data_IF_580735209071
#
_entry.id   IF_580735209071
#
_cell.length_a   1.000
_cell.length_b   1.000
_cell.length_c   1.000
_cell.angle_alpha   90.00
_cell.angle_beta   90.00
_cell.angle_gamma   90.00
#
_symmetry.space_group_name_H-M   'P 1'
#
loop_
_entity.id
_entity.type
_entity.pdbx_description
1 polymer ?
#
# COMPACT_ATOMS: atom_id res chain seq x y z
N UNK A 1 31.31 59.01 65.98
CA UNK A 1 32.63 59.93 66.33
C UNK A 1 33.61 59.12 65.52
N UNK A 2 34.35 58.85 64.89
CA UNK A 2 35.85 58.39 64.39
C UNK A 2 35.77 56.81 63.99
N UNK A 3 36.68 56.38 63.65
CA UNK A 3 37.29 56.50 62.45
C UNK A 3 37.52 55.00 62.14
N UNK A 4 37.60 55.00 60.54
CA UNK A 4 37.86 53.76 59.78
C UNK A 4 39.71 53.32 59.37
N UNK A 5 39.86 52.22 59.79
CA UNK A 5 40.86 51.79 58.70
C UNK A 5 41.13 50.56 57.64
N UNK A 6 41.61 50.93 56.49
CA UNK A 6 41.48 49.61 55.48
C UNK A 6 42.32 48.62 55.57
N UNK A 7 42.15 47.56 54.98
CA UNK A 7 42.96 46.82 54.75
C UNK A 7 42.67 45.88 53.04
N UNK A 8 43.35 45.88 52.39
CA UNK A 8 43.52 45.87 50.95
C UNK A 8 43.07 44.59 50.44
N UNK A 9 42.32 44.28 49.09
CA UNK A 9 42.30 43.17 47.66
C UNK A 9 43.20 42.27 47.57
N UNK A 10 42.87 41.29 46.52
CA UNK A 10 42.30 41.14 45.32
C UNK A 10 41.28 40.66 45.20
N UNK A 11 39.97 40.85 44.47
CA UNK A 11 40.08 40.84 42.91
C UNK A 11 40.49 39.87 42.67
N UNK A 12 39.50 38.46 42.34
CA UNK A 12 38.98 37.56 40.91
C UNK A 12 38.15 38.11 40.11
N UNK A 13 38.71 38.18 39.08
CA UNK A 13 37.62 38.62 37.52
C UNK A 13 36.92 37.59 37.14
N UNK A 14 36.05 38.26 36.78
CA UNK A 14 34.83 37.38 35.59
C UNK A 14 35.98 37.30 34.23
N UNK A 15 35.91 36.37 33.50
CA UNK A 15 36.15 36.26 32.29
C UNK A 15 35.06 36.51 31.54
N UNK A 16 35.22 37.49 30.62
CA UNK A 16 34.68 38.15 29.33
C UNK A 16 35.65 37.46 28.48
N UNK A 17 35.24 36.41 27.85
CA UNK A 17 35.77 36.55 26.36
C UNK A 17 33.98 36.31 24.89
N UNK A 18 33.90 37.26 24.84
CA UNK A 18 33.61 37.68 23.43
C UNK A 18 34.67 37.68 22.69
N UNK A 19 34.69 37.07 21.83
CA UNK A 19 35.14 37.06 19.93
C UNK A 19 36.14 35.75 20.04
N UNK A 20 35.31 34.78 19.90
CA UNK A 20 35.26 33.48 18.75
C UNK A 20 33.84 33.17 18.70
N UNK A 21 33.05 33.91 17.74
CA UNK A 21 32.06 33.46 16.74
C UNK A 21 31.78 34.00 15.69
N UNK A 22 32.84 34.52 15.38
CA UNK A 22 32.97 35.31 13.71
C UNK A 22 33.96 34.62 12.61
N UNK A 23 34.92 33.47 13.04
CA UNK A 23 35.99 33.19 12.37
C UNK A 23 35.03 31.25 11.66
N UNK A 24 34.39 30.75 12.94
CA UNK A 24 33.97 29.38 12.53
C UNK A 24 32.52 29.99 11.75
N UNK A 25 31.47 31.00 11.48
CA UNK A 25 30.59 31.06 10.55
C UNK A 25 31.72 31.24 9.39
N UNK A 26 32.52 32.08 8.91
CA UNK A 26 32.82 32.40 7.55
C UNK A 26 33.54 31.34 6.59
N UNK A 27 34.14 30.22 7.32
CA UNK A 27 34.39 28.47 7.09
C UNK A 27 33.08 27.57 6.67
N UNK A 28 32.21 27.63 7.19
CA UNK A 28 30.82 27.11 6.74
C UNK A 28 29.90 27.90 5.73
N UNK A 29 30.31 29.13 5.05
CA UNK A 29 29.54 29.46 3.88
C UNK A 29 30.61 29.57 2.38
N UNK A 30 31.58 29.25 3.07
CA UNK A 30 32.31 28.44 1.36
C UNK A 30 32.54 27.29 1.62
N UNK A 31 32.15 26.32 2.22
CA UNK A 31 31.84 25.17 1.47
C UNK A 31 30.33 24.99 0.99
N UNK A 32 29.96 26.04 1.16
CA UNK A 32 28.43 25.79 0.48
C UNK A 32 28.21 26.62 -0.86
N UNK A 33 29.23 27.46 -1.49
CA UNK A 33 29.25 27.92 -2.34
C UNK A 33 29.98 27.14 -3.53
N UNK A 34 30.37 26.20 -2.94
CA UNK A 34 31.02 25.03 -4.29
C UNK A 34 31.09 23.81 -4.26
N UNK A 35 29.65 23.38 -3.72
CA UNK A 35 28.89 22.19 -4.37
C UNK A 35 28.14 22.04 -5.22
N UNK A 36 28.61 21.25 -6.22
CA UNK A 36 27.11 21.75 -7.47
C UNK A 36 26.29 21.06 -7.03
N UNK A 37 24.60 21.47 -7.28
CA UNK A 37 23.63 21.29 -6.61
C UNK A 37 23.58 20.04 -7.92
N UNK A 38 23.06 19.09 -7.00
CA UNK A 38 21.92 17.99 -7.72
C UNK A 38 20.61 18.97 -7.75
N UNK A 39 20.45 19.53 -9.27
CA UNK A 39 18.97 20.00 -9.70
C UNK A 39 18.19 18.61 -9.99
N UNK A 40 17.81 18.05 -9.09
CA UNK A 40 16.42 17.44 -9.54
C UNK A 40 15.39 18.52 -10.54
N UNK A 41 15.04 17.84 -11.42
CA UNK A 41 14.16 18.40 -12.09
C UNK A 41 12.58 18.46 -11.40
N UNK A 42 11.81 19.84 -11.78
CA UNK A 42 10.62 20.24 -10.91
C UNK A 42 9.69 18.94 -11.75
N UNK A 43 8.79 19.35 -10.86
CA UNK A 43 7.79 18.24 -11.46
C UNK A 43 6.97 18.80 -13.01
N UNK A 44 6.93 19.81 -13.13
CA UNK A 44 6.90 20.25 -14.70
C UNK A 44 7.61 19.98 -15.92
N UNK A 45 8.51 19.66 -15.52
CA UNK A 45 9.80 19.23 -16.48
C UNK A 45 9.36 17.65 -17.15
N UNK A 46 8.63 16.94 -15.82
CA UNK A 46 8.83 15.61 -16.23
C UNK A 46 7.25 15.22 -16.81
N UNK A 47 6.13 16.23 -16.78
CA UNK A 47 5.35 15.98 -17.33
C UNK A 47 5.19 16.91 -19.20
N UNK A 48 6.74 17.53 -19.39
CA UNK A 48 7.27 17.96 -20.72
C UNK A 48 7.73 16.68 -21.56
N UNK A 49 8.09 15.85 -20.84
CA UNK A 49 9.00 14.93 -21.61
C UNK A 49 7.79 13.76 -21.50
N UNK A 50 6.67 13.68 -21.02
CA UNK A 50 6.01 12.65 -21.14
C UNK A 50 5.38 12.77 -22.69
N UNK A 51 5.20 14.09 -22.64
CA UNK A 51 4.16 14.68 -24.15
C UNK A 51 4.94 14.70 -25.26
N UNK A 52 6.15 14.92 -25.71
CA UNK A 52 6.71 14.61 -26.60
C UNK A 52 7.71 13.21 -27.11
N UNK A 53 7.67 12.24 -26.26
CA UNK A 53 7.79 10.95 -26.63
C UNK A 53 6.47 10.53 -27.36
N UNK A 54 5.39 10.82 -27.05
CA UNK A 54 3.59 10.33 -27.40
C UNK A 54 3.83 11.09 -29.09
N UNK A 55 4.38 11.85 -29.85
CA UNK A 55 4.06 12.68 -30.86
C UNK A 55 5.20 11.74 -31.93
N UNK A 56 5.83 10.74 -31.93
CA UNK A 56 6.93 10.35 -32.69
C UNK A 56 6.54 8.87 -33.30
N UNK A 57 5.73 8.00 -32.90
CA UNK A 57 5.63 6.52 -33.30
C UNK A 57 4.30 6.72 -34.27
N UNK A 58 3.94 7.72 -34.94
CA UNK A 58 2.84 7.68 -35.97
C UNK A 58 3.99 7.38 -37.60
N UNK A 59 3.81 6.23 -38.00
CA UNK A 59 4.24 5.88 -39.38
C UNK A 59 4.88 4.45 -39.44
N UNK A 60 4.52 3.33 -39.58
CA UNK A 60 4.70 2.10 -40.26
C UNK A 60 3.69 1.38 -40.65
N UNK A 61 3.34 0.62 -42.00
CA UNK A 61 2.22 -0.08 -42.26
C UNK A 61 2.07 -1.92 -42.59
N UNK A 62 1.08 -1.91 -42.74
CA UNK A 62 0.94 -3.41 -41.97
C UNK A 62 1.48 -4.94 -42.49
N UNK A 63 1.27 -5.66 -42.21
CA UNK A 63 2.47 -7.03 -42.33
C UNK A 63 1.32 -7.67 -41.97
N UNK A 64 1.17 -8.77 -43.01
CA UNK A 64 -0.28 -9.89 -43.45
C UNK A 64 0.20 -11.17 -42.54
N UNK A 65 -0.87 -11.73 -42.12
CA UNK A 65 -1.33 -12.32 -40.88
C UNK A 65 -0.59 -14.11 -41.00
N UNK A 66 0.29 -14.56 -40.28
CA UNK A 66 0.16 -16.07 -40.11
C UNK A 66 -0.94 -17.13 -40.11
N UNK A 67 -0.52 -18.49 -40.60
CA UNK A 67 -1.64 -19.12 -41.29
C UNK A 67 -1.87 -20.37 -39.58
N UNK A 68 -2.83 -20.99 -39.56
CA UNK A 68 -3.07 -21.95 -38.53
C UNK A 68 -2.86 -23.20 -38.44
N UNK A 69 -1.42 -23.58 -37.57
CA UNK A 69 -0.98 -24.82 -37.14
C UNK A 69 -1.89 -25.50 -35.84
N UNK A 70 -1.46 -26.64 -36.04
CA UNK A 70 -3.03 -27.44 -34.87
C UNK A 70 -2.34 -28.11 -33.65
N UNK A 71 -3.39 -28.43 -32.67
CA UNK A 71 -3.37 -28.97 -31.02
C UNK A 71 -2.51 -30.07 -31.12
N UNK A 72 -1.96 -30.91 -30.49
CA UNK A 72 -1.67 -31.91 -29.35
C UNK A 72 -1.87 -31.52 -28.47
N UNK A 73 -2.68 -32.33 -27.77
CA UNK A 73 -2.61 -32.84 -26.00
C UNK A 73 -2.00 -33.58 -25.35
N UNK A 74 -1.00 -33.36 -24.15
CA UNK A 74 -0.91 -34.81 -23.48
C UNK A 74 -0.68 -34.26 -22.06
N UNK A 75 -1.64 -35.30 -21.14
CA UNK A 75 -2.19 -35.35 -20.11
C UNK A 75 -1.73 -34.46 -18.44
N UNK A 76 -2.72 -34.62 -17.73
CA UNK A 76 -2.30 -33.98 -16.46
C UNK A 76 -2.49 -35.03 -15.49
N UNK A 77 -1.49 -34.37 -15.08
CA UNK A 77 -1.14 -35.14 -13.69
C UNK A 77 -1.72 -35.13 -12.17
N UNK A 78 -2.44 -35.34 -11.90
CA UNK A 78 -3.77 -35.41 -10.70
C UNK A 78 -2.87 -35.40 -9.15
N UNK A 79 -2.09 -34.45 -8.82
CA UNK A 79 -1.61 -33.46 -7.21
C UNK A 79 -2.32 -32.67 -6.77
N UNK A 80 -3.21 -31.85 -7.73
CA UNK A 80 -4.29 -30.90 -7.09
C UNK A 80 -4.89 -30.87 -6.19
N UNK A 81 -5.54 -32.45 -5.24
CA UNK A 81 -6.63 -31.72 -5.31
C UNK A 81 -6.72 -32.31 -3.63
N UNK A 82 -5.56 -32.16 -2.75
CA UNK A 82 -5.62 -31.53 -1.52
C UNK A 82 -5.33 -30.73 -0.52
N UNK A 83 -4.86 -29.99 -1.27
CA UNK A 83 -3.96 -28.40 -1.29
C UNK A 83 -5.68 -27.30 -1.04
N UNK A 84 -6.14 -27.65 -2.46
CA UNK A 84 -7.35 -26.86 -2.82
C UNK A 84 -8.29 -26.44 -1.77
N UNK A 85 -9.13 -27.61 -1.39
CA UNK A 85 -9.76 -27.90 0.30
C UNK A 85 -9.55 -27.33 0.96
N UNK A 86 -8.64 -26.04 1.78
CA UNK A 86 -8.19 -25.13 2.61
C UNK A 86 -8.48 -23.95 2.53
N UNK A 87 -8.22 -23.39 0.95
CA UNK A 87 -7.55 -22.14 0.70
C UNK A 87 -9.68 -21.48 0.31
N UNK A 88 -10.02 -23.00 0.04
CA UNK A 88 -12.11 -22.43 0.22
C UNK A 88 -12.61 -21.73 1.14
N UNK A 89 -11.89 -21.59 2.35
CA UNK A 89 -12.08 -21.40 3.62
C UNK A 89 -12.23 -19.56 3.15
N UNK A 90 -11.90 -18.75 2.14
CA UNK A 90 -12.09 -17.89 1.67
C UNK A 90 -13.39 -17.46 1.11
N UNK A 91 -14.23 -18.49 0.64
CA UNK A 91 -15.13 -18.47 0.42
C UNK A 91 -16.85 -17.82 1.52
N UNK A 92 -15.57 -18.09 2.72
CA UNK A 92 -16.85 -17.74 3.85
C UNK A 92 -17.57 -16.30 3.99
N UNK A 93 -18.53 -15.70 4.63
CA UNK A 93 -18.46 -14.62 5.07
C UNK A 93 -17.84 -13.57 5.17
N UNK A 94 -16.69 -13.81 5.76
CA UNK A 94 -15.69 -12.94 6.38
C UNK A 94 -14.71 -12.94 5.50
N UNK A 95 -14.73 -13.38 4.36
CA UNK A 95 -13.70 -13.64 3.08
C UNK A 95 -12.53 -14.24 4.19
N UNK A 96 -12.21 -15.51 5.01
CA UNK A 96 -11.36 -15.81 5.62
C UNK A 96 -10.47 -15.21 6.59
N UNK A 97 -11.03 -14.05 6.87
CA UNK A 97 -10.41 -13.45 7.95
C UNK A 97 -11.45 -12.77 9.17
N UNK A 98 -10.89 -12.63 10.39
CA UNK A 98 -11.95 -12.82 11.71
C UNK A 98 -12.97 -11.14 11.05
N UNK A 99 -12.63 -10.12 10.82
CA UNK A 99 -13.75 -9.24 10.37
C UNK A 99 -12.74 -8.56 9.03
N UNK A 100 -13.92 -7.34 8.79
CA UNK A 100 -13.89 -6.63 7.58
C UNK A 100 -14.38 -5.69 7.53
N UNK A 101 -13.01 -4.65 7.57
CA UNK A 101 -13.51 -2.82 8.34
C UNK A 101 -13.23 -2.41 7.21
N UNK A 102 -14.86 -1.31 6.83
CA UNK A 102 -14.86 -0.83 5.87
C UNK A 102 -14.59 0.42 6.48
N UNK A 103 -13.49 1.91 5.76
CA UNK A 103 -13.13 3.17 6.68
C UNK A 103 -13.39 4.10 5.74
N UNK A 104 -14.44 5.14 6.12
CA UNK A 104 -15.06 6.12 5.75
C UNK A 104 -15.61 7.02 6.62
N UNK A 105 -15.59 8.19 5.98
CA UNK A 105 -15.86 9.20 7.07
C UNK A 105 -18.14 9.06 7.03
N UNK A 106 -18.22 9.13 8.49
CA UNK A 106 -19.83 8.81 9.05
C UNK A 106 -20.79 9.57 7.88
N UNK A 107 -20.59 10.70 7.47
CA UNK A 107 -21.44 11.63 6.81
C UNK A 107 -21.58 11.17 5.07
N UNK A 108 -21.11 9.70 4.57
CA UNK A 108 -20.62 9.90 3.70
C UNK A 108 -22.11 8.40 3.56
N UNK A 109 -22.82 8.63 3.99
CA UNK A 109 -23.97 7.68 4.02
C UNK A 109 -24.27 6.92 2.09
N UNK A 110 -24.02 7.95 1.10
CA UNK A 110 -24.25 7.36 -0.18
C UNK A 110 -23.10 6.44 -0.31
N UNK A 111 -22.09 6.15 0.38
CA UNK A 111 -20.86 5.49 -0.05
C UNK A 111 -21.12 4.57 0.90
N UNK A 112 -21.35 4.67 2.11
CA UNK A 112 -22.05 3.53 3.31
C UNK A 112 -22.95 2.21 2.59
N UNK A 113 -24.26 3.40 2.21
CA UNK A 113 -25.26 2.34 1.38
C UNK A 113 -24.96 1.44 0.54
N UNK A 114 -23.98 2.09 -0.47
CA UNK A 114 -23.26 1.28 -1.85
C UNK A 114 -22.64 -0.22 -1.06
N UNK A 115 -21.78 0.71 0.01
CA UNK A 115 -20.55 -0.71 0.28
C UNK A 115 -21.49 -1.73 1.05
N UNK A 116 -22.23 -1.74 1.82
CA UNK A 116 -23.53 -2.40 2.42
C UNK A 116 -24.30 -3.25 1.42
N UNK A 117 -25.33 -2.74 0.47
CA UNK A 117 -25.34 -3.41 -0.27
C UNK A 117 -24.52 -4.22 -1.47
N UNK A 118 -23.42 -3.87 -1.55
CA UNK A 118 -22.20 -4.71 -2.46
C UNK A 118 -22.04 -5.39 -1.92
N UNK A 119 -21.44 -5.60 -0.75
CA UNK A 119 -20.72 -6.80 -0.09
C UNK A 119 -21.89 -7.91 0.58
N UNK A 120 -23.21 -7.52 0.69
CA UNK A 120 -24.50 -8.14 0.53
C UNK A 120 -25.07 -9.48 -0.38
N UNK A 121 -24.83 -8.30 -1.44
CA UNK A 121 -24.75 -9.22 -2.26
C UNK A 121 -23.95 -10.14 -3.13
N UNK A 122 -22.69 -9.76 -2.61
CA UNK A 122 -21.32 -10.90 -3.01
C UNK A 122 -21.03 -11.71 -2.10
N UNK A 123 -21.72 -11.19 -1.11
CA UNK A 123 -21.81 -12.33 0.27
C UNK A 123 -21.12 -12.65 1.15
N UNK A 124 -20.37 -10.96 1.86
CA UNK A 124 -19.70 -11.13 2.72
C UNK A 124 -20.13 -9.97 3.51
N UNK A 125 -19.80 -9.87 5.11
CA UNK A 125 -20.15 -8.90 6.09
C UNK A 125 -18.93 -7.91 6.19
N UNK A 126 -19.08 -6.75 6.26
CA UNK A 126 -18.68 -5.73 6.71
C UNK A 126 -18.76 -4.92 7.85
N UNK A 127 -17.88 -4.13 8.24
CA UNK A 127 -18.07 -3.82 9.67
C UNK A 127 -17.69 -2.73 9.73
N UNK A 128 -18.41 -1.06 9.87
CA UNK A 128 -17.43 -0.03 9.66
C UNK A 128 -16.70 0.95 10.91
N UNK A 129 -15.72 1.40 10.42
CA UNK A 129 -15.19 2.50 11.22
C UNK A 129 -15.58 3.76 10.76
N UNK A 130 -15.67 4.48 11.62
CA UNK A 130 -16.21 5.78 11.47
C UNK A 130 -14.54 6.73 11.08
N UNK A 131 -14.40 7.00 10.06
CA UNK A 131 -12.99 8.00 9.52
C UNK A 131 -12.64 9.45 10.34
N UNK A 132 -11.88 9.84 10.57
CA UNK A 132 -12.18 11.01 11.01
C UNK A 132 -11.46 12.63 10.20
N UNK A 133 -12.19 13.67 10.42
CA UNK A 133 -11.54 14.67 9.93
C UNK A 133 -10.40 15.59 10.35
N UNK A 134 -9.59 15.64 9.58
CA UNK A 134 -7.70 16.21 10.49
C UNK A 134 -8.25 17.30 11.50
N UNK A 135 -9.42 18.40 10.91
CA UNK A 135 -9.25 19.49 11.93
C UNK A 135 -10.18 18.90 13.06
N UNK A 136 -10.61 18.00 13.12
CA UNK A 136 -11.31 17.50 14.95
C UNK A 136 -9.98 16.82 15.60
N UNK A 137 -8.72 16.58 15.22
CA UNK A 137 -7.44 16.19 15.76
C UNK A 137 -6.64 17.33 16.25
N UNK A 138 -6.58 17.04 17.41
CA UNK A 138 -5.91 18.20 18.40
C UNK A 138 -4.42 18.22 18.30
N UNK A 139 -3.80 19.64 18.47
CA UNK A 139 -2.35 19.51 17.96
C UNK A 139 -1.85 18.35 19.27
N UNK A 140 -2.29 17.77 20.21
CA UNK A 140 -1.36 16.95 20.97
C UNK A 140 -1.80 15.54 20.85
N UNK A 141 -2.39 15.26 19.51
CA UNK A 141 -2.37 14.03 19.59
C UNK A 141 -1.82 13.98 18.26
N UNK A 142 -1.24 14.49 17.26
CA UNK A 142 -0.51 14.66 16.47
C UNK A 142 0.48 13.83 16.49
N UNK A 143 0.80 12.56 15.78
CA UNK A 143 1.95 11.81 15.89
C UNK A 143 3.35 12.21 15.84
N UNK A 144 4.34 11.93 16.54
CA UNK A 144 5.66 12.46 16.04
C UNK A 144 6.23 12.03 14.73
N UNK A 145 7.29 13.22 14.22
CA UNK A 145 7.06 13.03 13.27
C UNK A 145 6.60 13.63 12.26
N UNK A 146 5.82 14.48 12.46
CA UNK A 146 4.50 15.62 11.47
C UNK A 146 5.23 16.87 12.02
N UNK A 147 6.07 17.09 11.56
CA UNK A 147 6.99 18.19 11.98
C UNK A 147 5.83 19.53 11.44
N UNK A 148 5.34 19.56 10.43
CA UNK A 148 4.80 20.82 9.88
C UNK A 148 3.29 20.08 9.17
N UNK A 149 2.46 20.29 10.23
CA UNK A 149 0.54 19.87 10.07
C UNK A 149 0.41 20.35 8.78
N UNK A 150 0.10 21.74 8.34
CA UNK A 150 0.08 22.48 7.17
C UNK A 150 0.40 22.35 6.05
N UNK A 151 1.97 21.42 5.79
CA UNK A 151 2.11 20.65 4.90
C UNK A 151 1.82 19.28 4.60
N UNK A 152 1.49 18.37 5.64
CA UNK A 152 0.93 17.09 6.13
C UNK A 152 -0.30 17.12 5.65
N UNK A 153 -0.63 18.25 5.46
CA UNK A 153 -2.65 18.15 5.21
C UNK A 153 -3.84 17.30 6.42
N UNK A 154 -4.80 17.60 6.78
CA UNK A 154 -6.22 17.49 7.64
C UNK A 154 -6.27 16.46 6.66
N UNK A 155 -6.69 16.53 5.90
CA UNK A 155 -6.72 15.13 5.11
C UNK A 155 -6.07 13.83 4.96
N UNK A 156 -5.16 14.00 5.57
CA UNK A 156 -3.33 12.53 5.44
C UNK A 156 -3.73 12.45 6.79
N UNK A 157 -3.93 13.38 7.32
CA UNK A 157 -4.15 13.22 9.19
C UNK A 157 -5.17 12.48 9.54
N UNK A 158 -6.47 12.87 8.70
CA UNK A 158 -7.58 12.05 9.29
C UNK A 158 -7.53 10.41 8.55
N UNK A 159 -7.11 10.63 7.20
CA UNK A 159 -6.96 9.23 7.10
C UNK A 159 -6.12 8.18 7.59
N UNK A 160 -4.72 8.84 8.05
CA UNK A 160 -4.61 8.21 9.02
C UNK A 160 -5.08 7.77 10.30
N UNK A 161 -5.59 8.48 11.09
CA UNK A 161 -6.14 8.46 12.07
C UNK A 161 -7.14 7.40 11.76
N UNK A 162 -8.27 7.29 11.30
CA UNK A 162 -9.50 6.26 10.65
C UNK A 162 -8.14 5.16 10.16
N UNK A 163 -7.90 4.56 9.64
CA UNK A 163 -6.56 3.45 9.57
C UNK A 163 -6.39 2.98 10.94
N UNK A 164 -5.58 4.28 11.94
CA UNK A 164 -5.13 3.57 12.85
C UNK A 164 -6.36 3.19 13.93
N UNK A 165 -7.97 3.51 13.83
CA UNK A 165 -8.70 3.23 14.36
C UNK A 165 -9.27 1.96 14.36
N UNK A 166 -9.14 1.53 12.89
CA UNK A 166 -9.59 -0.13 12.80
C UNK A 166 -8.15 -0.91 13.15
N UNK A 167 -6.88 -0.31 12.64
CA UNK A 167 -5.62 -1.07 13.37
C UNK A 167 -6.18 -1.36 14.44
N UNK A 168 -6.23 -0.74 15.16
CA UNK A 168 -6.35 -0.66 16.96
C UNK A 168 -7.17 -1.87 17.20
N UNK A 169 -8.51 -1.39 16.74
CA UNK A 169 -9.72 -2.63 17.19
C UNK A 169 -9.01 -3.85 16.65
N UNK A 170 -7.97 -4.90 16.21
CA UNK A 170 -7.83 -6.00 15.98
C UNK A 170 -7.32 -6.29 16.95
N UNK A 171 -6.77 -5.03 17.68
CA UNK A 171 -5.51 -5.55 19.11
C UNK A 171 -6.71 -5.83 20.21
N UNK A 172 -7.45 -4.79 20.58
CA UNK A 172 -8.73 -4.50 21.20
C UNK A 172 -9.46 -5.62 21.42
N UNK A 173 -9.87 -5.96 20.72
CA UNK A 173 -10.70 -7.00 19.56
C UNK A 173 -10.44 -8.53 19.88
N UNK A 174 -8.84 -8.23 20.24
CA UNK A 174 -7.59 -9.89 19.87
C UNK A 174 -8.23 -10.50 18.64
N UNK A 175 -8.63 -9.78 17.44
CA UNK A 175 -8.78 -10.61 16.35
C UNK A 175 -7.34 -11.22 15.96
N UNK A 176 -7.55 -12.35 15.16
CA UNK A 176 -6.42 -13.02 14.35
C UNK A 176 -5.97 -12.20 13.12
N UNK A 177 -7.09 -11.75 12.21
CA UNK A 177 -6.88 -10.95 11.17
C UNK A 177 -8.32 -10.02 10.90
N UNK A 178 -7.55 -9.08 9.99
CA UNK A 178 -8.99 -8.32 9.45
C UNK A 178 -8.22 -7.64 8.21
N UNK A 179 -9.43 -7.82 7.24
CA UNK A 179 -9.05 -7.07 5.93
C UNK A 179 -9.69 -5.47 6.59
N UNK A 180 -9.27 -4.49 5.69
CA UNK A 180 -9.39 -2.78 5.78
C UNK A 180 -9.37 -2.97 4.94
N UNK A 181 -10.64 -1.81 4.11
CA UNK A 181 -10.48 -0.96 2.97
C UNK A 181 -11.31 0.27 3.03
N UNK A 182 -11.04 0.99 2.11
CA UNK A 182 -11.97 2.41 2.01
C UNK A 182 -13.05 2.74 1.62
N UNK A 183 -13.71 3.36 1.22
CA UNK A 183 -15.58 3.21 1.14
C UNK A 183 -15.67 3.39 0.28
N UNK A 184 -14.95 4.14 -0.74
CA UNK A 184 -15.38 3.82 -2.18
C UNK A 184 -14.87 2.63 -3.16
N UNK A 185 -14.37 1.30 -2.52
CA UNK A 185 -14.18 0.00 -3.07
C UNK A 185 -14.98 -0.34 -3.93
N UNK A 186 -14.66 -1.42 -4.89
CA UNK A 186 -15.45 -2.36 -5.77
C UNK A 186 -14.55 -3.62 -6.09
N UNK A 187 -15.40 -4.40 -6.66
CA UNK A 187 -14.71 -5.80 -6.98
C UNK A 187 -15.28 -6.69 -8.00
N UNK A 188 -14.39 -7.36 -8.43
CA UNK A 188 -15.45 -8.55 -9.54
C UNK A 188 -16.08 -9.28 -8.68
N UNK A 189 -17.54 -9.31 -9.30
CA UNK A 189 -18.44 -10.29 -8.31
C UNK A 189 -18.16 -12.20 -8.21
N UNK A 190 -16.82 -12.34 -8.68
CA UNK A 190 -16.17 -13.67 -8.78
C UNK A 190 -15.04 -13.26 -7.84
N UNK A 191 -14.88 -12.39 -6.99
CA UNK A 191 -14.17 -11.76 -5.77
C UNK A 191 -13.91 -13.19 -5.22
N UNK A 192 -14.77 -14.24 -4.50
CA UNK A 192 -14.25 -15.29 -3.91
C UNK A 192 -13.72 -16.74 -4.48
N UNK A 193 -13.64 -16.47 -5.84
CA UNK A 193 -12.71 -17.46 -6.35
C UNK A 193 -11.50 -16.81 -6.94
N UNK A 194 -11.21 -15.32 -7.06
CA UNK A 194 -10.10 -14.65 -7.25
C UNK A 194 -9.32 -15.03 -5.80
N UNK A 195 -9.66 -15.18 -4.55
CA UNK A 195 -9.24 -14.96 -3.57
C UNK A 195 -8.54 -16.02 -3.05
N UNK A 196 -9.53 -17.23 -3.78
CA UNK A 196 -8.77 -18.52 -3.06
C UNK A 196 -7.46 -19.11 -3.97
N UNK A 197 -7.50 -18.21 -5.29
CA UNK A 197 -5.72 -18.47 -5.94
C UNK A 197 -4.88 -17.69 -5.05
N UNK A 198 -5.17 -16.09 -4.66
CA UNK A 198 -4.69 -15.30 -3.77
C UNK A 198 -3.84 -16.19 -2.52
N UNK A 199 -5.17 -16.62 -1.74
CA UNK A 199 -4.56 -17.46 -0.54
C UNK A 199 -3.90 -18.77 -0.79
N UNK A 200 -4.00 -19.46 -2.26
CA UNK A 200 -3.03 -20.26 -3.20
C UNK A 200 -1.69 -19.87 -2.49
N UNK A 201 -1.26 -18.72 -3.62
CA UNK A 201 -0.18 -18.11 -3.81
C UNK A 201 0.79 -17.52 -2.42
N UNK A 202 -0.60 -16.73 -1.78
CA UNK A 202 0.06 -16.44 -0.25
C UNK A 202 0.31 -17.02 0.26
N UNK A 203 0.06 -18.11 0.57
CA UNK A 203 0.83 -19.59 1.60
C UNK A 203 1.87 -20.04 0.50
N UNK A 204 1.99 -20.33 -0.60
CA UNK A 204 3.83 -20.53 -1.39
C UNK A 204 4.76 -19.33 -1.20
N UNK A 205 4.13 -18.28 -1.66
CA UNK A 205 5.38 -17.16 -1.09
C UNK A 205 5.56 -17.12 0.10
N UNK A 206 4.91 -17.51 1.58
CA UNK A 206 5.20 -17.74 2.71
C UNK A 206 5.81 -18.57 2.94
N UNK A 207 6.47 -19.28 1.95
CA UNK A 207 6.64 -21.00 2.61
C UNK A 207 5.78 -21.53 3.42
N UNK A 208 4.95 -21.18 3.84
CA UNK A 208 4.15 -22.35 4.65
C UNK A 208 4.56 -23.62 4.94
N UNK A 209 5.23 -24.08 6.32
CA UNK A 209 5.42 -25.60 6.65
C UNK A 209 4.52 -26.76 5.86
N UNK A 210 5.17 -27.59 4.56
CA UNK A 210 4.53 -28.44 4.73
C UNK A 210 4.23 -29.61 5.54
N UNK A 211 3.21 -29.27 6.41
CA UNK A 211 2.75 -30.42 7.29
C UNK A 211 1.65 -30.11 8.02
N UNK A 212 1.27 -28.81 8.52
CA UNK A 212 0.09 -28.45 9.46
C UNK A 212 -0.68 -27.68 7.96
N UNK A 213 -1.91 -27.55 8.05
CA UNK A 213 -3.44 -27.11 7.95
C UNK A 213 -2.72 -25.43 8.96
N UNK A 214 -3.35 -24.45 8.07
CA UNK A 214 -2.74 -23.01 8.73
C UNK A 214 -3.82 -22.92 9.28
N UNK A 215 -4.18 -22.14 10.02
CA UNK A 215 -5.03 -21.02 10.93
C UNK A 215 -5.67 -20.23 9.76
N UNK A 216 -5.22 -19.72 9.15
CA UNK A 216 -5.46 -18.79 8.39
C UNK A 216 -5.45 -19.07 7.14
N UNK A 217 -6.81 -19.01 5.73
CA UNK A 217 -6.21 -19.62 4.71
C UNK A 217 -5.16 -18.91 3.51
N UNK A 218 -5.04 -17.93 4.18
CA UNK A 218 -3.99 -17.18 3.44
C UNK A 218 -2.37 -17.45 4.17
N UNK A 219 -2.13 -18.45 5.17
CA UNK A 219 -1.25 -18.54 5.58
C UNK A 219 -1.09 -18.14 6.96
N UNK A 220 -0.12 -18.30 7.90
CA UNK A 220 -0.12 -18.25 9.25
C UNK A 220 0.98 -16.61 9.16
N UNK A 221 2.12 -17.12 8.24
CA UNK A 221 3.79 -15.97 8.25
C UNK A 221 3.27 -15.00 7.62
N UNK A 222 2.21 -14.12 7.39
CA UNK A 222 2.01 -12.75 6.57
C UNK A 222 1.96 -11.90 7.96
N UNK A 223 2.32 -10.93 7.94
CA UNK A 223 2.02 -9.53 8.67
C UNK A 223 1.00 -8.60 8.35
N UNK A 224 1.17 -8.47 6.58
CA UNK A 224 0.59 -7.59 5.91
C UNK A 224 -0.15 -8.16 4.39
N UNK A 225 -1.51 -8.51 4.31
CA UNK A 225 -1.65 -8.73 2.49
C UNK A 225 -2.07 -7.30 2.06
N UNK A 226 -1.46 -7.16 0.84
CA UNK A 226 -2.18 -6.08 0.09
C UNK A 226 -2.86 -6.75 -0.98
N UNK A 227 -4.71 -6.27 -0.94
CA UNK A 227 -5.16 -6.58 -1.67
C UNK A 227 -5.67 -5.79 -2.77
N UNK A 228 -5.46 -4.71 -2.70
CA UNK A 228 -6.20 -3.47 -3.57
C UNK A 228 -5.13 -1.98 -3.19
N UNK A 229 -4.21 -2.00 -4.36
CA UNK A 229 -3.62 -1.46 -4.74
C UNK A 229 -3.57 0.25 -6.44
N UNK A 230 -3.63 1.19 -5.89
CA UNK A 230 -3.04 1.50 -7.80
C UNK A 230 -1.85 1.72 -8.35
N UNK A 231 -1.22 0.48 -8.05
CA UNK A 231 -0.08 -0.13 -8.44
C UNK A 231 1.21 -0.53 -7.98
N UNK A 232 1.72 -1.35 -8.15
CA UNK A 232 2.89 -1.52 -7.18
C UNK A 232 4.64 -2.13 -8.14
N UNK A 233 5.68 -2.08 -8.08
CA UNK A 233 6.86 -2.45 -8.38
C UNK A 233 6.81 -3.87 -7.90
N UNK A 234 7.71 -4.55 -8.87
CA UNK A 234 8.42 -6.08 -8.21
C UNK A 234 9.69 -5.66 -7.03
N UNK A 235 9.92 -6.05 -6.29
CA UNK A 235 10.96 -5.30 -5.30
C UNK A 235 12.76 -5.98 -6.14
N UNK A 236 12.86 -6.32 -7.00
CA UNK A 236 13.86 -6.92 -8.13
C UNK A 236 14.63 -5.75 -8.83
N UNK A 237 13.17 -5.19 -9.46
CA UNK A 237 13.27 -4.24 -10.04
C UNK A 237 13.32 -2.61 -8.98
N UNK A 238 13.22 -2.28 -7.78
CA UNK A 238 13.70 -1.52 -7.43
C UNK A 238 15.15 -1.28 -7.16
N UNK A 239 15.82 0.37 -7.27
CA UNK A 239 16.97 0.85 -8.07
C UNK A 239 18.11 0.31 -6.76
N UNK A 240 17.61 -0.06 -5.65
CA UNK A 240 18.31 -0.59 -4.70
C UNK A 240 18.52 -1.60 -4.78
N UNK A 241 17.92 -2.67 -5.09
CA UNK A 241 18.05 -4.20 -5.29
C UNK A 241 18.76 -3.83 -6.93
N UNK A 242 18.74 -3.56 -7.62
CA UNK A 242 19.49 -3.83 -9.09
C UNK A 242 20.84 -4.48 -9.12
N UNK A 243 21.94 -4.02 -8.36
CA UNK A 243 23.07 -4.43 -8.15
C UNK A 243 23.05 -5.79 -6.91
N UNK A 244 22.29 -6.36 -6.21
CA UNK A 244 21.98 -7.39 -5.46
C UNK A 244 22.93 -8.84 -6.15
N UNK A 245 23.46 -9.48 -5.61
CA UNK A 245 24.00 -10.77 -5.71
C UNK A 245 22.33 -11.73 -5.98
N UNK A 246 22.55 -12.64 -7.05
CA UNK A 246 20.84 -13.24 -7.49
C UNK A 246 20.43 -14.03 -6.51
N UNK A 247 21.17 -14.92 -5.47
CA UNK A 247 21.19 -15.34 -4.01
C UNK A 247 20.11 -14.33 -3.08
N UNK A 248 20.23 -13.03 -2.89
CA UNK A 248 19.72 -12.32 -2.23
C UNK A 248 18.13 -12.27 -2.79
N UNK A 249 17.97 -12.13 -4.60
CA UNK A 249 17.02 -11.47 -5.10
C UNK A 249 16.23 -12.99 -5.09
N UNK A 250 16.80 -13.70 -4.75
CA UNK A 250 15.40 -15.13 -5.26
C UNK A 250 14.38 -15.23 -4.15
N UNK A 251 14.39 -14.75 -3.54
CA UNK A 251 12.96 -14.26 -2.58
C UNK A 251 12.04 -13.00 -3.24
N UNK A 252 12.70 -11.87 -3.61
CA UNK A 252 11.72 -10.85 -4.24
C UNK A 252 11.39 -11.57 -5.88
N UNK A 253 12.07 -12.03 -6.38
CA UNK A 253 11.76 -12.82 -8.33
C UNK A 253 10.44 -13.71 -7.37
N UNK A 254 10.40 -14.18 -6.48
CA UNK A 254 9.65 -15.63 -6.98
C UNK A 254 7.86 -15.03 -6.19
N UNK A 255 7.50 -15.57 -7.39
CA UNK A 255 6.10 -15.20 -7.95
C UNK A 255 5.32 -16.38 -7.93
N UNK A 256 4.20 -16.73 -7.67
CA UNK A 256 2.97 -17.42 -7.76
C UNK A 256 2.53 -16.59 -8.37
N UNK A 257 2.34 -17.54 -9.97
CA UNK A 257 1.75 -16.97 -11.26
C UNK A 257 0.37 -17.14 -11.70
N UNK A 258 -0.75 -17.06 -11.88
CA UNK A 258 -1.92 -17.32 -12.14
C UNK A 258 -2.02 -17.03 -13.55
N UNK A 259 -1.49 -17.78 -14.48
CA UNK A 259 -2.09 -17.57 -16.41
C UNK A 259 -3.56 -17.70 -16.83
N UNK A 260 -3.81 -17.11 -17.90
CA UNK A 260 -4.96 -17.19 -18.15
C UNK A 260 -6.27 -16.80 -17.03
N UNK A 261 -6.27 -16.08 -16.51
CA UNK A 261 -7.07 -15.20 -15.39
C UNK A 261 -8.13 -14.60 -15.96
N UNK A 262 -9.18 -14.89 -16.69
CA UNK A 262 -10.17 -14.42 -16.97
C UNK A 262 -11.51 -13.19 -16.19
N UNK A 263 -10.51 -12.53 -15.17
CA UNK A 263 -11.01 -11.88 -14.10
C UNK A 263 -10.07 -10.67 -14.63
N UNK A 264 -8.52 -10.82 -15.12
CA UNK A 264 -7.87 -9.70 -15.20
C UNK A 264 -7.93 -8.93 -16.62
N UNK A 265 -8.62 -7.57 -16.93
CA UNK A 265 -8.50 -7.08 -18.02
C UNK A 265 -8.08 -6.93 -19.33
N UNK A 266 -8.30 -7.22 -20.23
CA UNK A 266 -7.90 -7.45 -21.73
C UNK A 266 -6.74 -6.69 -21.15
N UNK A 267 -5.41 -6.34 -22.06
CA UNK A 267 -3.84 -5.73 -22.28
C UNK A 267 -3.94 -4.61 -21.91
N UNK A 268 -4.88 -3.84 -23.24
CA UNK A 268 -5.66 -2.48 -23.38
C UNK A 268 -5.81 -1.30 -22.67
N UNK A 269 -6.66 -2.23 -21.76
CA UNK A 269 -7.20 -1.17 -20.67
C UNK A 269 -6.93 -1.78 -18.70
N UNK A 270 -6.32 -2.90 -19.01
CA UNK A 270 -5.47 -3.12 -17.65
C UNK A 270 -4.44 -1.87 -16.94
N UNK A 271 -3.95 -1.23 -15.85
CA UNK A 271 -3.66 -0.48 -15.53
C UNK A 271 -2.70 -0.86 -14.09
N UNK A 272 -1.46 -0.85 -14.16
CA UNK A 272 -0.42 -0.95 -13.52
C UNK A 272 1.01 -0.62 -13.95
N UNK A 273 1.96 -1.05 -12.89
CA UNK A 273 3.64 -0.77 -13.15
C UNK A 273 4.21 -1.89 -13.78
N UNK A 274 3.12 -3.10 -14.43
CA UNK A 274 3.72 -4.40 -14.90
C UNK A 274 3.46 -4.09 -16.74
N UNK A 275 4.10 -4.94 -17.42
CA UNK A 275 3.88 -4.74 -18.58
C UNK A 275 2.91 -6.31 -19.07
N UNK A 276 1.90 -5.62 -19.04
CA UNK A 276 0.81 -6.06 -19.13
C UNK A 276 0.48 -6.96 -20.82
N UNK A 277 1.24 -6.16 -21.75
CA UNK A 277 1.08 -6.82 -22.82
C UNK A 277 2.00 -8.15 -23.05
N UNK A 278 3.70 -7.91 -22.41
CA UNK A 278 4.13 -8.89 -22.44
C UNK A 278 3.64 -10.38 -21.35
N UNK A 279 3.17 -10.28 -20.81
CA UNK A 279 2.20 -11.10 -19.92
C UNK A 279 0.63 -11.03 -19.68
N UNK A 280 -0.47 -11.01 -20.85
CA UNK A 280 -1.86 -10.71 -20.98
C UNK A 280 -2.69 -11.98 -20.34
N UNK A 281 -3.43 -11.50 -19.32
CA UNK A 281 -4.05 -11.92 -18.26
C UNK A 281 -3.70 -12.97 -17.38
N UNK A 282 -2.46 -11.80 -16.69
CA UNK A 282 -1.63 -12.98 -15.46
C UNK A 282 -2.28 -12.06 -14.61
N UNK A 283 -2.10 -12.32 -13.26
CA UNK A 283 -1.80 -11.96 -11.83
C UNK A 283 -0.95 -12.63 -11.33
N UNK A 284 -0.26 -11.93 -10.33
CA UNK A 284 0.98 -12.78 -9.55
C UNK A 284 0.66 -12.47 -8.35
N UNK A 285 1.26 -13.69 -7.47
CA UNK A 285 0.87 -13.44 -5.80
C UNK A 285 2.60 -13.10 -5.50
N UNK A 286 2.94 -12.31 -4.73
CA UNK A 286 4.70 -11.74 -4.76
C UNK A 286 4.73 -11.07 -2.98
N UNK A 287 5.92 -11.29 -2.89
CA UNK A 287 6.57 -10.39 -2.13
C UNK A 287 6.40 -8.93 -2.20
N UNK A 288 6.46 -7.54 -1.48
CA UNK A 288 5.79 -6.61 -1.97
C UNK A 288 7.13 -6.05 -2.23
N UNK A 289 7.26 -4.76 -3.33
CA UNK A 289 8.55 -3.94 -3.25
C UNK A 289 7.84 -2.37 -2.48
N UNK A 290 6.69 -2.23 -3.00
CA UNK A 290 6.06 -0.55 -2.80
C UNK A 290 4.76 -0.61 -3.41
N UNK A 291 3.84 -1.12 -2.68
CA UNK A 291 2.27 -1.20 -3.26
C UNK A 291 2.13 0.77 -3.19
N UNK A 292 1.22 1.50 -3.58
CA UNK A 292 0.74 2.70 -3.64
C UNK A 292 -0.67 2.60 -3.53
N UNK A 293 -1.11 3.54 -2.56
CA UNK A 293 -2.21 3.49 -2.28
C UNK A 293 -3.33 2.37 -1.24
N UNK A 294 -4.09 2.36 -0.35
CA UNK A 294 -4.52 1.67 0.75
C UNK A 294 -5.79 0.96 0.08
N UNK A 295 -6.26 0.92 -1.19
CA UNK A 295 -7.67 0.57 -1.12
C UNK A 295 -8.28 -0.89 -0.37
N UNK A 296 -7.18 -1.93 0.06
CA UNK A 296 -7.73 -2.65 0.56
C UNK A 296 -6.33 -3.63 1.02
N UNK A 297 -6.30 -4.06 2.28
CA UNK A 297 -5.17 -4.15 2.85
C UNK A 297 -6.06 -5.09 4.49
N UNK A 298 -5.17 -6.03 4.26
CA UNK A 298 -4.91 -7.08 5.83
C UNK A 298 -4.17 -7.30 6.68
N UNK A 299 -4.34 -6.84 7.62
CA UNK A 299 -3.22 -7.20 9.12
C UNK A 299 -3.83 -8.31 9.88
N UNK A 300 -2.32 -9.19 9.69
CA UNK A 300 -2.34 -10.38 10.77
C UNK A 300 -2.44 -9.43 12.24
N UNK A 301 -3.02 -10.52 13.55
CA UNK A 301 -2.65 -10.35 14.76
C UNK A 301 -1.38 -9.36 14.92
N UNK A 302 -0.49 -10.24 14.60
CA UNK A 302 1.02 -9.51 14.81
C UNK A 302 1.11 -8.46 13.64
N UNK A 303 1.17 -8.67 12.50
CA UNK A 303 0.76 -6.94 11.59
C UNK A 303 0.56 -6.03 11.93
N UNK A 304 -0.80 -5.95 12.72
CA UNK A 304 -1.72 -5.09 14.03
C UNK A 304 -0.67 -4.46 14.69
N UNK A 305 -0.30 -4.99 15.66
CA UNK A 305 1.06 -4.63 16.32
C UNK A 305 2.01 -3.45 15.66
N UNK A 306 2.62 -4.01 14.56
CA UNK A 306 4.36 -3.66 14.12
C UNK A 306 3.49 -2.21 13.54
N UNK A 307 2.55 -2.49 12.59
CA UNK A 307 1.72 -1.07 12.10
C UNK A 307 1.40 0.02 13.10
N UNK A 308 0.84 -0.66 13.87
CA UNK A 308 0.45 0.17 15.22
C UNK A 308 1.24 1.02 15.90
N UNK A 309 2.80 0.34 15.97
CA UNK A 309 3.58 0.76 16.83
C UNK A 309 4.87 1.72 15.74
N UNK A 310 4.63 1.54 14.57
CA UNK A 310 5.44 2.23 13.40
C UNK A 310 5.05 3.50 13.16
N UNK A 311 3.58 3.43 12.80
CA UNK A 311 2.84 4.45 12.45
C UNK A 311 1.91 5.10 13.70
N UNK A 312 1.93 5.00 14.24
CA UNK A 312 1.75 6.09 16.01
C UNK A 312 2.79 5.92 17.07
N UNK A 313 3.45 5.13 17.84
CA UNK A 313 4.21 5.16 18.84
C UNK A 313 5.75 5.54 18.28
N UNK A 314 5.77 4.84 17.45
CA UNK A 314 7.39 5.85 16.97
C UNK A 314 7.10 7.04 15.85
N UNK A 315 6.42 7.17 15.04
CA UNK A 315 6.05 8.12 14.22
C UNK A 315 5.35 7.84 13.10
N UNK A 316 4.90 8.83 12.48
CA UNK A 316 4.32 9.36 10.74
C UNK A 316 5.40 10.39 10.60
N UNK A 317 5.85 9.97 9.36
CA UNK A 317 7.05 10.38 8.58
C UNK A 317 6.16 10.66 7.05
N UNK A 318 5.23 10.68 6.65
CA UNK A 318 4.71 10.48 5.41
C UNK A 318 3.30 10.18 5.57
N UNK A 319 2.19 10.06 4.42
CA UNK A 319 0.98 9.53 4.18
C UNK A 319 1.04 8.43 4.54
N UNK A 320 -0.41 8.08 5.47
CA UNK A 320 -0.51 6.24 6.05
C UNK A 320 -0.20 5.35 4.71
N UNK A 321 -0.68 5.41 3.62
CA UNK A 321 -0.34 4.43 2.54
C UNK A 321 1.14 4.56 2.11
N UNK A 322 1.95 5.30 1.93
CA UNK A 322 3.69 5.40 1.42
C UNK A 322 3.96 5.38 3.06
N UNK A 323 3.73 5.11 4.07
CA UNK A 323 4.63 4.72 5.14
C UNK A 323 3.94 2.96 5.71
N UNK A 324 3.16 2.74 5.18
CA UNK A 324 2.84 1.46 5.72
C UNK A 324 3.69 0.62 4.06
N UNK A 325 3.49 0.70 3.20
CA UNK A 325 4.34 0.46 1.66
C UNK A 325 6.17 0.36 2.24
N UNK A 326 6.51 1.95 2.94
CA UNK A 326 7.82 2.22 3.32
C UNK A 326 8.08 1.04 4.45
N UNK A 327 7.53 0.81 5.30
CA UNK A 327 7.85 -0.85 6.26
C UNK A 327 7.95 -1.79 5.80
N UNK A 328 7.22 -2.68 4.43
CA UNK A 328 7.25 -3.49 3.41
C UNK A 328 8.12 -2.94 2.40
N UNK A 329 8.90 -2.08 1.93
CA UNK A 329 10.13 -2.07 1.15
C UNK A 329 11.33 -1.92 1.78
N UNK A 330 11.29 -1.52 3.21
CA UNK A 330 12.65 -1.87 3.94
C UNK A 330 12.51 -3.16 4.60
N UNK A 331 11.80 -4.05 5.07
CA UNK A 331 12.19 -5.20 5.20
C UNK A 331 12.44 -5.84 4.27
N UNK A 332 11.43 -5.79 3.21
CA UNK A 332 11.90 -7.13 1.69
C UNK A 332 13.46 -6.66 1.80
N UNK A 333 14.02 -5.56 1.36
CA UNK A 333 15.69 -5.07 1.66
C UNK A 333 16.46 -5.62 2.46
N UNK A 334 16.06 -5.37 3.96
CA UNK A 334 16.74 -6.07 5.03
C UNK A 334 16.46 -7.30 5.46
N UNK A 335 16.04 -8.16 4.85
CA UNK A 335 15.84 -9.89 4.42
C UNK A 335 17.01 -10.18 3.47
N UNK A 336 16.97 -9.67 2.49
CA UNK A 336 18.22 -10.02 1.74
C UNK A 336 19.11 -9.91 2.06
N UNK A 337 19.76 -8.78 2.59
CA UNK A 337 20.63 -8.77 3.58
C UNK A 337 21.37 -9.45 4.32
N UNK A 338 20.50 -10.56 4.66
CA UNK A 338 21.19 -12.23 5.52
C UNK A 338 21.02 -12.03 6.82
N UNK A 339 21.44 -10.68 7.59
CA UNK A 339 21.51 -9.93 8.60
C UNK A 339 20.79 -9.94 9.91
N UNK A 340 20.49 -11.50 10.25
CA UNK A 340 19.07 -11.17 12.00
C UNK A 340 19.91 -10.90 12.74
N UNK A 341 21.12 -10.91 12.92
CA UNK A 341 21.43 -10.56 14.60
C UNK A 341 22.07 -8.91 14.39
N UNK A 342 21.50 -8.08 13.68
CA UNK A 342 21.23 -6.64 13.50
C UNK A 342 20.81 -6.40 14.57
N UNK A 343 19.21 -7.01 15.26
CA UNK A 343 18.51 -6.84 16.03
C UNK A 343 18.18 -6.17 17.25
N UNK A 344 19.35 -6.35 18.10
CA UNK A 344 19.69 -5.91 19.07
C UNK A 344 20.03 -4.73 19.70
N UNK A 345 20.28 -3.68 18.79
CA UNK A 345 20.29 -2.66 19.00
C UNK A 345 18.96 -1.01 18.75
N UNK A 346 18.25 -1.78 19.45
CA UNK A 346 17.72 -0.73 20.01
C UNK A 346 18.24 0.25 20.72
N UNK A 347 17.82 1.31 20.66
CA UNK A 347 17.53 2.40 21.82
C UNK A 347 18.04 4.05 21.79
N UNK A 348 19.00 4.15 20.34
CA UNK A 348 19.56 5.48 20.32
C UNK A 348 21.18 5.08 19.41
N UNK A 349 20.45 6.19 17.83
CA UNK A 349 21.19 6.41 17.23
C UNK A 349 22.11 5.09 16.39
N UNK A 350 21.91 4.80 15.50
CA UNK A 350 22.53 4.47 14.56
C UNK A 350 21.86 2.44 13.60
N UNK A 351 21.12 2.06 14.20
CA UNK A 351 20.84 1.37 13.50
C UNK A 351 20.08 1.19 12.55
N UNK A 352 19.92 0.18 11.32
CA UNK A 352 19.09 0.51 10.09
C UNK A 352 18.07 0.04 10.34
N UNK A 353 16.58 1.11 10.34
CA UNK A 353 15.45 0.69 10.03
C UNK A 353 14.90 -1.13 8.99
N UNK A 354 14.87 -1.84 9.62
CA UNK A 354 14.83 -3.38 8.96
C UNK A 354 13.17 -3.22 8.56
N UNK A 355 12.33 -2.21 8.89
CA UNK A 355 10.91 -2.68 8.32
C UNK A 355 10.45 -3.82 9.47
N UNK A 356 10.37 -3.42 10.84
CA UNK A 356 10.04 -4.39 11.65
C UNK A 356 10.23 -5.88 11.66
N UNK A 357 11.04 -6.35 10.82
CA UNK A 357 11.24 -7.40 9.61
C UNK A 357 9.51 -7.86 9.12
N UNK A 358 9.22 -6.82 8.53
CA UNK A 358 7.28 -7.46 8.50
C UNK A 358 7.33 -8.19 6.82
N UNK A 359 6.45 -9.53 7.28
CA UNK A 359 6.12 -9.96 6.36
C UNK A 359 5.26 -9.60 5.37
N UNK A 360 4.99 -8.70 4.03
CA UNK A 360 4.59 -8.41 3.55
C UNK A 360 4.31 -9.53 1.97
N UNK A 361 2.74 -9.47 1.22
CA UNK A 361 2.67 -10.37 0.51
C UNK A 361 1.48 -9.14 -0.38
N UNK A 362 1.48 -9.09 -1.39
CA UNK A 362 0.89 -8.56 -2.52
C UNK A 362 0.33 -9.73 -3.44
N UNK A 363 -1.30 -8.59 -4.37
CA UNK A 363 -1.56 -9.43 -5.50
C UNK A 363 -1.91 -8.41 -7.01
N UNK A 364 -1.10 -8.57 -7.99
CA UNK A 364 -0.66 -7.65 -8.45
C UNK A 364 -1.31 -8.30 -10.06
N UNK A 365 -2.33 -7.50 -11.09
CA UNK A 365 -3.40 -6.53 -10.52
C UNK A 365 -4.34 -6.65 -9.22
N UNK A 366 -4.38 -5.92 -8.84
CA UNK A 366 -5.27 -5.64 -7.48
C UNK A 366 -6.81 -6.00 -7.52
N UNK A 367 -7.35 -6.93 -6.26
CA UNK A 367 -8.24 -7.51 -6.19
C UNK A 367 -9.45 -6.70 -5.88
N UNK A 368 -9.31 -5.40 -5.28
CA UNK A 368 -9.84 -4.65 -4.87
C UNK A 368 -9.49 -3.04 -5.60
N UNK A 369 -10.42 -2.30 -5.95
CA UNK A 369 -9.81 -0.88 -6.60
C UNK A 369 -10.90 -0.13 -6.46
N UNK A 370 -10.70 1.01 -6.75
CA UNK A 370 -11.13 2.79 -6.13
C UNK A 370 -12.47 2.91 -7.39
N UNK A 371 -13.42 3.09 -7.10
CA UNK A 371 -14.64 2.78 -7.74
C UNK A 371 -15.18 4.12 -8.32
N UNK A 372 -15.21 4.50 -9.38
CA UNK A 372 -15.66 5.98 -9.80
C UNK A 372 -16.95 6.60 -9.68
N UNK A 373 -18.03 6.44 -8.65
CA UNK A 373 -19.48 6.06 -8.65
C UNK A 373 -19.69 7.18 -10.02
N UNK A 374 -21.39 6.82 -10.62
CA UNK A 374 -22.25 7.67 -11.77
C UNK A 374 -22.71 8.53 -10.53
N UNK A 375 -22.51 10.00 -11.16
CA UNK A 375 -23.24 11.06 -10.49
C UNK A 375 -21.65 12.39 -10.65
N UNK A 376 -21.76 13.56 -9.57
CA UNK A 376 -20.68 14.49 -9.27
C UNK A 376 -19.25 14.28 -9.05
N UNK A 377 -18.40 13.69 -10.04
CA UNK A 377 -17.24 13.66 -10.12
C UNK A 377 -16.70 14.36 -8.46
N UNK A 378 -17.00 15.58 -8.10
CA UNK A 378 -16.33 15.93 -7.00
C UNK A 378 -16.86 14.98 -5.96
N UNK A 379 -17.94 14.05 -5.92
CA UNK A 379 -18.04 13.29 -4.74
C UNK A 379 -16.45 11.69 -4.65
N UNK A 380 -15.87 12.19 -6.09
CA UNK A 380 -14.73 10.43 -6.16
C UNK A 380 -13.90 10.67 -4.67
N UNK A 381 -13.50 11.72 -4.11
CA UNK A 381 -12.59 11.88 -3.32
C UNK A 381 -12.73 12.71 -2.30
N UNK A 382 -12.47 12.46 -0.62
CA UNK A 382 -12.78 13.45 0.31
C UNK A 382 -11.45 13.64 0.77
N UNK A 383 -10.56 13.26 -0.29
CA UNK A 383 -8.83 13.56 0.04
C UNK A 383 -8.26 14.85 -0.56
N UNK A 384 -8.60 14.35 -2.04
CA UNK A 384 -7.75 15.17 -2.84
C UNK A 384 -8.99 16.20 -3.44
N UNK A 385 -8.74 17.39 -3.75
CA UNK A 385 -9.53 18.87 -4.31
C UNK A 385 -9.64 18.18 -5.54
N UNK A 386 -11.02 17.99 -6.08
CA UNK A 386 -11.38 17.41 -7.28
C UNK A 386 -12.15 18.85 -7.92
N UNK A 387 -11.34 19.52 -8.88
CA UNK A 387 -11.62 20.67 -9.61
C UNK A 387 -13.11 20.52 -10.58
N UNK A 388 -12.91 19.60 -11.09
CA UNK A 388 -14.14 19.08 -11.61
C UNK A 388 -15.50 19.04 -11.10
N UNK A 389 -16.45 19.49 -11.90
CA UNK A 389 -17.41 19.72 -11.39
C UNK A 389 -18.71 19.31 -12.33
N UNK A 390 -17.95 18.41 -13.16
CA UNK A 390 -18.83 17.36 -14.15
C UNK A 390 -19.48 15.97 -13.24
N UNK A 391 -20.01 15.65 -14.38
CA UNK A 391 -21.78 14.69 -13.75
C UNK A 391 -20.75 13.46 -14.76
N UNK A 392 -20.70 12.62 -14.09
CA UNK A 392 -20.19 10.83 -14.66
C UNK A 392 -22.00 10.23 -15.03
N UNK A 393 -21.75 10.04 -16.56
CA UNK A 393 -23.37 9.04 -16.67
C UNK A 393 -23.13 7.76 -16.22
N UNK A 394 -22.05 7.04 -16.21
CA UNK A 394 -21.65 5.65 -16.16
C UNK A 394 -20.56 5.64 -15.05
N UNK A 395 -20.96 4.79 -13.84
CA UNK A 395 -19.30 4.08 -12.73
C UNK A 395 -18.89 3.79 -13.24
N UNK A 396 -17.65 3.18 -13.49
CA UNK A 396 -16.28 2.52 -13.62
C UNK A 396 -15.39 2.32 -12.49
N UNK A 397 -14.52 0.93 -12.43
CA UNK A 397 -13.66 0.44 -11.09
C UNK A 397 -12.36 0.08 -12.50
N UNK A 398 -11.44 1.12 -12.22
CA UNK A 398 -10.07 0.35 -13.05
C UNK A 398 -9.87 -0.98 -12.40
N UNK A 399 -9.21 -1.88 -13.07
CA UNK A 399 -8.98 -3.52 -13.15
C UNK A 399 -9.87 -4.16 -12.84
N UNK A 400 -11.12 -3.53 -12.99
CA UNK A 400 -12.25 -4.78 -12.29
C UNK A 400 -12.78 -5.15 -13.40
N UNK A 401 -12.94 -6.71 -14.20
CA UNK A 401 -13.93 -6.84 -15.21
C UNK A 401 -15.32 -7.00 -15.42
N UNK A 402 -15.52 -7.38 -13.78
CA UNK A 402 -17.48 -7.67 -13.82
C UNK A 402 -17.44 -6.77 -12.58
N UNK A 403 -17.52 -5.00 -12.40
CA UNK A 403 -17.62 -4.48 -11.65
C UNK A 403 -19.12 -4.92 -10.73
N UNK A 404 -18.82 -4.78 -9.45
CA UNK A 404 -20.09 -5.83 -8.57
C UNK A 404 -20.96 -4.32 -8.42
N UNK A 405 -20.30 -3.21 -7.98
CA UNK A 405 -21.09 -1.97 -8.10
C UNK A 405 -21.79 -1.61 -9.13
N UNK A 406 -21.52 -1.57 -10.28
CA UNK A 406 -22.10 -1.41 -11.33
C UNK A 406 -23.15 -2.62 -11.84
N UNK A 407 -23.41 -4.05 -11.13
CA UNK A 407 -24.14 -5.23 -11.51
C UNK A 407 -24.96 -5.19 -10.17
N UNK A 408 -24.72 -4.30 -9.81
CA UNK A 408 -26.30 -4.14 -8.29
C UNK A 408 -27.55 -4.40 -8.63
N UNK A 409 -28.21 -3.56 -10.14
CA UNK A 409 -29.27 -3.95 -10.05
C UNK A 409 -29.15 -5.68 -10.63
N UNK A 410 -28.15 -5.73 -11.76
CA UNK A 410 -28.58 -6.78 -12.29
C UNK A 410 -28.63 -8.68 -11.13
N UNK A 411 -27.78 -7.90 -9.60
CA UNK A 411 -27.96 -8.87 -8.83
C UNK A 411 -29.42 -9.21 -8.37
N UNK A 412 -29.73 -7.86 -8.02
CA UNK A 412 -31.24 -7.58 -7.35
C UNK A 412 -32.19 -8.64 -8.62
N UNK A 413 -32.43 -8.24 -9.64
CA UNK A 413 -33.02 -8.56 -10.45
C UNK A 413 -32.47 -10.50 -11.30
N UNK A 414 -31.17 -10.90 -10.89
CA UNK A 414 -31.22 -12.05 -11.31
C UNK A 414 -30.92 -12.54 -12.97
N UNK A 415 -30.28 -11.03 -13.27
CA UNK A 415 -30.24 -10.96 -14.29
C UNK A 415 -28.51 -11.55 -15.01
N UNK A 416 -27.81 -11.61 -16.27
CA UNK A 416 -26.17 -11.64 -16.29
C UNK A 416 -25.93 -10.41 -15.99
N UNK A 417 -24.60 -10.84 -15.61
CA UNK A 417 -23.56 -9.94 -14.94
C UNK A 417 -22.95 -9.30 -16.87
N UNK A 418 -22.44 -8.44 -16.11
CA UNK A 418 -21.96 -7.04 -17.30
C UNK A 418 -20.91 -7.20 -17.12
N UNK A 419 -19.78 -7.04 -18.53
CA UNK A 419 -18.16 -6.65 -18.49
C UNK A 419 -18.72 -5.12 -18.22
N UNK A 420 -17.69 -4.15 -17.94
CA UNK A 420 -17.54 -3.19 -18.08
C UNK A 420 -16.51 -2.79 -19.07
N UNK A 421 -15.75 -3.60 -19.81
CA UNK A 421 -15.30 -3.43 -21.06
C UNK A 421 -15.45 -4.28 -22.43
#
# INVERSE_FOLDING_TARGET
MGTVKHHSSPMHQWPRTTTLGIAALALVAIFFLFTPRATYPSLDTQQQQQQDVGRQQQQTPPIPPPQQESEQKQPHSSSHSLQDVDTSRVTNGSLGFSKIFVVGLPERSDKRDAMTLTSALTGFHIDFVDGVRGETIPDKAVPFGVTDRKKFMETNLGSWRGHMNAIRRIIEEDLESALIMEDDMDWDVRLKSQLEQAATGAREIANASKGSTPRSPYGDDWDILWLGHCGEVFPETLEENRNRPASELRRMKHKYTINNDPTVPPPNVVTGFQDFQASPHTRWVHVTGAPICTFAYALSQRGARKVLYALSVDGLKGTFDNELAGICRRAVAAAADGNQEASNKGGDGGGEDRGLDAKCITVTPPLFFHHKAKGPMSGDSDIQTVSNNGVREKGFTENIMWSARNNLQNMILGREMESQF
#
